data_IF_326743681253
#
_entry.id   IF_326743681253
#
_cell.length_a   1.000
_cell.length_b   1.000
_cell.length_c   1.000
_cell.angle_alpha   90.00
_cell.angle_beta   90.00
_cell.angle_gamma   90.00
#
_symmetry.space_group_name_H-M   'P 1'
#
loop_
_entity.id
_entity.type
_entity.pdbx_description
1 polymer ?
#
# COMPACT_ATOMS: atom_id res chain seq x y z
N UNK A 1 11.27 -52.62 -53.86
CA UNK A 1 9.88 -51.21 -53.69
C UNK A 1 10.18 -50.39 -52.87
N UNK A 2 11.87 -50.29 -52.08
CA UNK A 2 12.17 -49.52 -51.27
C UNK A 2 12.50 -48.09 -51.68
N UNK A 3 12.95 -47.61 -52.98
CA UNK A 3 13.16 -46.68 -53.35
C UNK A 3 12.49 -45.49 -53.47
N UNK A 4 10.80 -45.91 -53.51
CA UNK A 4 10.16 -44.78 -53.77
C UNK A 4 9.19 -44.13 -52.60
N UNK A 5 9.51 -44.68 -51.49
CA UNK A 5 9.02 -43.92 -50.09
C UNK A 5 10.39 -43.09 -49.73
N UNK A 6 11.58 -43.36 -49.80
CA UNK A 6 12.16 -42.23 -49.40
C UNK A 6 12.58 -40.86 -50.25
N UNK A 7 12.08 -40.85 -51.36
CA UNK A 7 11.68 -40.18 -52.64
C UNK A 7 10.69 -38.92 -52.43
N UNK A 8 9.51 -39.56 -52.30
CA UNK A 8 8.26 -38.84 -51.47
C UNK A 8 8.52 -38.23 -50.22
N UNK A 9 9.24 -38.49 -49.64
CA UNK A 9 9.21 -37.81 -48.09
C UNK A 9 10.33 -36.78 -48.43
N UNK A 10 11.24 -36.62 -49.07
CA UNK A 10 12.29 -35.63 -49.38
C UNK A 10 11.61 -34.27 -49.96
N UNK A 11 10.44 -34.20 -51.23
CA UNK A 11 10.24 -34.19 -51.34
C UNK A 11 9.25 -32.95 -51.05
N UNK A 12 8.65 -33.96 -50.27
CA UNK A 12 7.92 -33.01 -48.94
C UNK A 12 7.95 -31.87 -48.51
N UNK A 13 9.48 -32.17 -47.46
CA UNK A 13 10.43 -31.71 -46.80
C UNK A 13 10.96 -30.37 -47.63
N UNK A 14 11.08 -30.57 -48.95
CA UNK A 14 11.70 -29.21 -49.73
C UNK A 14 10.61 -28.38 -49.71
N UNK A 15 9.13 -28.99 -50.37
CA UNK A 15 8.44 -27.83 -50.24
C UNK A 15 7.73 -27.07 -49.50
N UNK A 16 8.27 -27.72 -48.16
CA UNK A 16 7.55 -26.77 -46.85
C UNK A 16 8.38 -26.20 -46.50
N UNK A 17 9.48 -26.23 -46.72
CA UNK A 17 10.85 -25.34 -46.36
C UNK A 17 11.07 -24.55 -47.68
N UNK A 18 10.70 -24.44 -48.94
CA UNK A 18 10.04 -23.42 -49.48
C UNK A 18 8.57 -22.42 -49.33
N UNK A 19 7.43 -23.17 -48.78
CA UNK A 19 6.70 -22.56 -48.48
C UNK A 19 7.26 -21.25 -46.93
N UNK A 20 8.05 -21.89 -46.08
CA UNK A 20 8.05 -21.07 -44.79
C UNK A 20 9.30 -20.12 -45.42
N UNK A 21 10.38 -20.45 -46.63
CA UNK A 21 10.91 -19.31 -47.30
C UNK A 21 10.43 -18.39 -47.49
N UNK A 22 8.95 -18.40 -47.84
CA UNK A 22 8.46 -17.56 -48.74
C UNK A 22 7.26 -16.68 -47.41
N UNK A 23 7.25 -16.98 -46.72
CA UNK A 23 6.60 -16.62 -45.43
C UNK A 23 7.13 -15.60 -44.84
N UNK A 24 8.74 -16.01 -44.53
CA UNK A 24 9.44 -15.42 -43.78
C UNK A 24 9.65 -14.03 -44.87
N UNK A 25 9.89 -14.21 -46.45
CA UNK A 25 10.29 -13.09 -46.76
C UNK A 25 9.37 -11.81 -46.71
N UNK A 26 8.26 -12.58 -47.66
CA UNK A 26 6.67 -11.44 -47.03
C UNK A 26 6.49 -10.99 -45.63
N UNK A 27 6.62 -12.02 -44.64
CA UNK A 27 6.74 -11.06 -43.36
C UNK A 27 8.01 -10.00 -43.03
N UNK A 28 9.18 -10.46 -43.39
CA UNK A 28 10.10 -9.00 -43.45
C UNK A 28 10.03 -7.98 -44.79
N UNK A 29 9.41 -8.02 -45.48
CA UNK A 29 9.02 -7.20 -46.52
C UNK A 29 7.57 -5.90 -45.56
N UNK A 30 6.60 -6.77 -45.21
CA UNK A 30 6.01 -5.93 -44.19
C UNK A 30 6.28 -5.47 -43.40
N UNK A 31 7.17 -6.15 -42.39
CA UNK A 31 8.07 -5.14 -41.26
C UNK A 31 8.75 -4.15 -41.96
N UNK A 32 9.19 -4.24 -42.92
CA UNK A 32 10.24 -2.78 -43.62
C UNK A 32 9.16 -2.05 -44.21
N UNK A 33 7.81 -2.25 -44.96
CA UNK A 33 7.04 -1.45 -45.28
C UNK A 33 6.21 -0.21 -43.95
N UNK A 34 6.07 -0.95 -43.22
CA UNK A 34 5.65 -0.65 -42.01
C UNK A 34 6.54 0.48 -41.38
N UNK A 35 7.88 0.17 -41.01
CA UNK A 35 8.97 0.90 -41.15
C UNK A 35 8.70 2.05 -41.36
N UNK A 36 9.26 1.62 -42.93
CA UNK A 36 9.18 2.95 -43.83
C UNK A 36 7.69 3.94 -43.72
N UNK A 37 6.42 3.71 -43.15
CA UNK A 37 5.39 4.30 -43.32
C UNK A 37 5.44 5.36 -42.01
N UNK A 38 5.69 4.20 -40.86
CA UNK A 38 5.92 4.81 -39.51
C UNK A 38 7.06 6.21 -39.66
N UNK A 39 8.18 5.91 -40.50
CA UNK A 39 9.12 6.85 -40.65
C UNK A 39 8.49 8.22 -41.41
N UNK A 40 7.91 7.89 -43.13
CA UNK A 40 6.96 8.93 -43.43
C UNK A 40 6.50 9.77 -42.70
N UNK A 41 5.39 9.12 -41.90
CA UNK A 41 4.68 9.69 -40.88
C UNK A 41 5.33 10.52 -39.67
N UNK A 42 6.52 10.25 -39.69
CA UNK A 42 7.23 11.47 -37.96
C UNK A 42 7.83 12.33 -39.22
N UNK A 43 8.54 11.98 -40.42
CA UNK A 43 8.83 12.69 -41.46
C UNK A 43 8.06 14.16 -41.77
N UNK A 44 6.56 13.54 -41.83
CA UNK A 44 5.28 14.58 -42.07
C UNK A 44 4.83 14.99 -40.90
N UNK A 45 5.26 14.66 -39.64
CA UNK A 45 5.07 15.12 -38.29
C UNK A 45 5.52 16.40 -38.46
N UNK A 46 7.21 16.35 -38.97
CA UNK A 46 8.24 16.98 -38.32
C UNK A 46 8.17 18.53 -39.19
N UNK A 47 7.88 18.14 -40.77
CA UNK A 47 7.21 19.44 -41.59
C UNK A 47 6.18 19.73 -41.31
N UNK A 48 4.98 19.78 -40.45
CA UNK A 48 3.94 20.04 -40.31
C UNK A 48 4.28 20.80 -38.92
N UNK A 49 5.24 20.53 -38.28
CA UNK A 49 6.17 21.20 -36.61
C UNK A 49 6.64 22.49 -37.48
N UNK A 50 7.46 22.34 -38.67
CA UNK A 50 8.56 23.35 -39.36
C UNK A 50 7.37 24.09 -40.13
N UNK A 51 6.09 23.90 -40.50
CA UNK A 51 5.51 24.43 -41.18
C UNK A 51 4.59 25.59 -40.36
N UNK A 52 3.89 25.19 -39.18
CA UNK A 52 3.43 25.85 -37.96
C UNK A 52 5.04 26.74 -37.34
N UNK A 53 5.99 26.72 -37.36
CA UNK A 53 6.60 27.58 -36.52
C UNK A 53 6.81 28.47 -37.88
N UNK A 54 6.92 28.58 -39.06
CA UNK A 54 7.23 29.29 -40.08
C UNK A 54 6.36 30.76 -40.70
N UNK A 55 5.21 29.95 -39.96
CA UNK A 55 3.82 31.00 -40.07
C UNK A 55 3.91 31.72 -39.13
N UNK A 56 4.72 31.29 -37.91
CA UNK A 56 4.59 32.27 -36.98
C UNK A 56 5.59 33.62 -36.75
N UNK A 57 6.08 33.97 -37.77
CA UNK A 57 6.93 35.26 -38.19
C UNK A 57 6.52 36.25 -39.33
N UNK A 58 5.60 35.79 -39.73
CA UNK A 58 4.99 37.09 -39.93
C UNK A 58 3.90 38.06 -40.04
N UNK A 59 3.40 37.70 -38.70
CA UNK A 59 1.76 38.70 -38.17
C UNK A 59 2.09 38.76 -36.85
N UNK A 60 2.38 39.82 -36.09
CA UNK A 60 2.33 40.23 -35.23
C UNK A 60 0.79 40.24 -34.62
N UNK A 61 0.98 39.41 -34.05
CA UNK A 61 0.08 38.90 -32.56
C UNK A 61 0.36 37.98 -31.64
N UNK A 62 0.60 38.11 -29.67
CA UNK A 62 1.17 37.59 -29.57
C UNK A 62 0.17 36.37 -28.91
N UNK A 63 0.35 35.21 -29.59
CA UNK A 63 0.17 33.74 -28.90
C UNK A 63 1.37 33.35 -28.03
N UNK A 64 1.08 32.82 -27.21
CA UNK A 64 1.25 32.32 -26.01
C UNK A 64 2.79 31.30 -26.18
N UNK A 65 3.62 32.18 -25.90
CA UNK A 65 5.23 31.25 -25.90
C UNK A 65 4.68 30.33 -24.61
N UNK A 66 4.55 28.74 -24.95
CA UNK A 66 4.33 27.92 -23.67
C UNK A 66 5.73 28.11 -23.58
N UNK A 67 6.38 28.19 -22.41
CA UNK A 67 7.48 28.27 -21.88
C UNK A 67 7.67 26.66 -22.25
N UNK A 68 8.73 26.33 -22.57
CA UNK A 68 9.25 25.19 -22.23
C UNK A 68 9.77 25.10 -20.71
N UNK A 69 9.47 24.52 -19.94
CA UNK A 69 9.29 24.45 -18.89
C UNK A 69 10.57 23.42 -18.43
N UNK A 70 11.79 24.52 -17.84
CA UNK A 70 12.74 23.87 -17.21
C UNK A 70 13.20 22.53 -16.97
N UNK A 71 14.00 21.45 -17.24
CA UNK A 71 13.86 20.23 -16.55
C UNK A 71 14.15 19.90 -14.96
N UNK A 72 14.44 21.51 -14.29
CA UNK A 72 13.87 21.66 -12.68
C UNK A 72 12.64 21.88 -12.74
N UNK A 73 11.56 22.89 -13.21
CA UNK A 73 10.21 22.59 -13.63
C UNK A 73 9.29 21.54 -13.83
N UNK A 74 10.11 20.45 -14.86
CA UNK A 74 9.82 19.28 -14.62
C UNK A 74 9.55 18.46 -13.77
N UNK A 75 10.77 18.65 -12.88
CA UNK A 75 10.86 17.51 -12.30
C UNK A 75 9.91 18.09 -10.80
N UNK A 76 10.33 19.26 -10.60
CA UNK A 76 9.05 19.92 -9.90
C UNK A 76 7.83 19.30 -9.31
N UNK A 77 7.57 19.77 -11.10
CA UNK A 77 5.41 19.28 -11.34
C UNK A 77 5.46 17.79 -11.03
N UNK A 78 6.52 16.66 -11.44
CA UNK A 78 6.41 15.19 -11.63
C UNK A 78 6.80 14.97 -9.84
N UNK A 79 7.45 15.91 -9.28
CA UNK A 79 7.23 15.45 -7.80
C UNK A 79 5.53 15.80 -6.99
N UNK A 80 5.76 17.04 -7.20
CA UNK A 80 4.39 17.25 -7.26
C UNK A 80 2.99 16.54 -7.48
N UNK A 81 3.26 16.31 -8.69
CA UNK A 81 1.92 15.26 -9.44
C UNK A 81 1.71 13.64 -8.32
N UNK A 82 3.21 13.64 -7.36
CA UNK A 82 3.43 12.14 -6.93
C UNK A 82 2.98 12.77 -5.41
N UNK A 83 2.75 13.97 -4.78
CA UNK A 83 2.24 14.04 -3.85
C UNK A 83 0.95 14.37 -3.56
N UNK A 84 0.18 13.30 -2.72
CA UNK A 84 -1.37 13.94 -2.10
C UNK A 84 -1.05 15.35 -1.46
N UNK A 85 -2.68 15.75 -1.26
CA UNK A 85 -2.97 17.34 -0.44
C UNK A 85 -2.74 16.58 0.76
N UNK A 86 -2.10 17.49 2.12
CA UNK A 86 -2.53 17.78 2.85
C UNK A 86 -3.38 18.39 3.58
N UNK A 87 -4.39 17.91 4.46
CA UNK A 87 -5.27 18.22 5.18
C UNK A 87 -5.08 18.16 6.53
N UNK A 88 -5.19 18.98 7.73
CA UNK A 88 -5.15 18.41 8.70
C UNK A 88 -6.23 18.66 9.47
N UNK A 89 -6.46 17.18 9.93
CA UNK A 89 -7.02 16.82 10.84
C UNK A 89 -6.85 15.07 12.12
N UNK A 90 -6.79 16.17 13.27
CA UNK A 90 -6.02 15.02 14.27
C UNK A 90 -6.91 14.11 14.79
N UNK A 91 -8.40 13.75 14.80
CA UNK A 91 -9.32 12.57 15.18
C UNK A 91 -9.45 11.83 13.85
N UNK A 92 -8.88 12.20 12.51
CA UNK A 92 -8.87 11.54 11.42
C UNK A 92 -7.35 10.85 11.32
N UNK A 93 -6.59 10.75 12.03
CA UNK A 93 -5.11 10.81 11.81
C UNK A 93 -4.28 11.23 11.00
N UNK A 94 -5.13 12.61 10.32
CA UNK A 94 -4.48 13.06 9.24
C UNK A 94 -3.43 13.95 9.70
N UNK A 95 -2.54 13.72 10.08
CA UNK A 95 -1.45 14.32 10.06
C UNK A 95 0.05 14.52 10.13
N UNK A 96 0.50 15.86 9.83
CA UNK A 96 2.00 15.79 9.24
C UNK A 96 2.65 14.92 8.91
N UNK A 97 2.73 14.16 10.73
CA UNK A 97 4.16 13.01 10.71
C UNK A 97 3.62 12.26 10.51
N UNK A 98 2.38 11.83 9.65
CA UNK A 98 2.04 10.68 8.73
C UNK A 98 1.64 10.75 7.47
N UNK A 99 1.88 12.26 7.02
CA UNK A 99 1.49 12.58 5.49
C UNK A 99 3.01 12.24 5.17
N UNK A 100 4.08 13.19 6.18
CA UNK A 100 5.41 13.33 5.73
C UNK A 100 5.79 11.69 5.30
N UNK A 101 5.81 10.87 6.27
CA UNK A 101 6.25 9.55 6.35
C UNK A 101 6.13 9.18 5.41
N UNK A 102 4.60 9.11 4.88
CA UNK A 102 3.94 8.68 2.99
C UNK A 102 5.02 8.87 2.52
N UNK A 103 5.34 10.04 2.03
CA UNK A 103 5.82 10.78 0.86
C UNK A 103 7.45 10.96 1.08
N UNK A 104 8.07 10.72 2.35
CA UNK A 104 9.64 10.72 2.63
C UNK A 104 10.24 10.32 1.62
N UNK A 105 10.56 9.35 1.19
CA UNK A 105 10.79 8.99 -0.12
C UNK A 105 11.09 10.16 -1.76
N UNK A 106 9.75 10.22 -1.43
CA UNK A 106 9.43 11.29 -2.60
C UNK A 106 9.86 12.61 -2.75
N UNK A 107 10.27 13.46 -0.96
CA UNK A 107 10.53 14.53 -1.07
C UNK A 107 11.83 14.40 -0.99
N UNK A 108 12.70 12.99 -0.50
CA UNK A 108 14.45 13.11 -0.16
C UNK A 108 14.86 12.67 -1.22
N UNK A 109 14.90 11.56 -1.62
CA UNK A 109 15.16 11.05 -2.72
C UNK A 109 15.14 11.06 -4.38
N UNK A 110 13.58 11.23 -4.56
CA UNK A 110 13.25 12.38 -6.00
C UNK A 110 13.22 13.68 -5.98
N UNK A 111 12.97 14.37 -4.39
CA UNK A 111 13.51 15.77 -4.68
C UNK A 111 15.05 16.08 -4.28
N UNK A 112 15.75 15.54 -4.38
CA UNK A 112 17.41 15.71 -4.12
C UNK A 112 17.88 16.79 -4.79
N UNK A 113 17.83 16.57 -6.15
CA UNK A 113 17.87 17.75 -7.41
C UNK A 113 17.76 19.10 -7.15
N UNK A 114 16.41 19.34 -6.44
CA UNK A 114 15.30 20.26 -6.12
C UNK A 114 16.43 21.72 -5.33
N UNK A 115 16.38 22.51 -5.81
CA UNK A 115 16.27 23.83 -5.08
C UNK A 115 15.61 23.92 -4.20
N UNK A 116 16.36 24.29 -2.58
CA UNK A 116 15.41 24.35 -1.37
C UNK A 116 14.27 25.28 -1.61
N UNK A 117 14.04 26.49 -2.20
CA UNK A 117 13.14 27.39 -2.27
C UNK A 117 12.28 26.26 -3.69
N UNK A 118 12.29 25.68 -4.37
CA UNK A 118 11.52 24.97 -4.90
C UNK A 118 10.74 24.05 -4.36
N UNK A 119 11.31 22.76 -3.23
CA UNK A 119 10.64 22.32 -2.38
C UNK A 119 10.37 22.87 -1.28
N UNK A 120 10.53 24.31 -0.82
CA UNK A 120 9.28 24.87 0.55
C UNK A 120 7.95 25.18 -0.99
N UNK A 121 8.34 26.00 -1.46
CA UNK A 121 7.00 26.43 -2.90
C UNK A 121 5.90 25.20 -3.23
N UNK A 122 6.73 24.05 -3.08
CA UNK A 122 6.10 22.98 -3.50
C UNK A 122 5.54 22.24 -2.34
N UNK A 123 5.83 21.95 -1.01
CA UNK A 123 5.16 21.97 -0.13
C UNK A 123 4.08 22.70 0.43
N UNK A 124 4.44 24.09 0.47
CA UNK A 124 3.32 24.79 0.63
C UNK A 124 1.93 24.62 -0.74
N UNK A 125 2.41 24.29 -1.31
CA UNK A 125 1.11 24.15 -2.83
C UNK A 125 0.20 22.70 -2.20
N UNK A 126 0.39 21.96 -1.71
CA UNK A 126 -0.17 20.51 -0.77
C UNK A 126 -0.60 20.77 0.01
N UNK A 127 -0.20 21.66 0.58
CA UNK A 127 -1.01 22.48 2.23
C UNK A 127 -2.39 22.87 1.45
N UNK A 128 -3.52 22.24 2.19
CA UNK A 128 -5.36 23.31 2.11
C UNK A 128 -5.09 24.32 2.18
N UNK A 129 -6.07 24.96 1.90
CA UNK A 129 -6.38 26.15 2.22
C UNK A 129 -6.13 26.81 3.61
N UNK A 130 -7.00 26.35 4.48
CA UNK A 130 -6.93 26.23 5.73
C UNK A 130 -5.54 25.75 6.40
N UNK A 131 -4.67 24.88 6.27
CA UNK A 131 -3.44 24.81 6.88
C UNK A 131 -2.25 25.98 6.30
N UNK A 132 -2.82 26.49 5.20
CA UNK A 132 -2.09 27.20 4.36
C UNK A 132 -2.44 28.48 4.68
N UNK A 133 -3.78 28.84 5.90
CA UNK A 133 -3.99 29.77 6.31
C UNK A 133 -3.26 30.42 7.96
N UNK A 134 -2.98 29.00 8.35
CA UNK A 134 -2.46 29.28 10.03
C UNK A 134 -1.49 28.75 9.54
N UNK A 135 -0.30 28.40 8.53
CA UNK A 135 0.68 28.41 8.59
C UNK A 135 1.25 29.84 8.18
N UNK A 136 0.47 30.85 7.45
CA UNK A 136 0.91 32.26 7.30
C UNK A 136 1.04 33.03 8.55
N UNK A 137 0.07 32.49 9.48
CA UNK A 137 -0.46 33.08 10.84
C UNK A 137 0.78 33.01 11.64
N UNK A 138 1.76 31.84 11.85
CA UNK A 138 2.50 31.03 12.73
C UNK A 138 4.17 31.88 11.77
N UNK A 139 4.27 31.93 10.50
CA UNK A 139 5.44 32.31 9.83
C UNK A 139 5.44 34.03 10.36
N UNK A 140 4.61 34.46 9.78
CA UNK A 140 4.23 36.20 10.11
C UNK A 140 5.47 36.57 11.31
N UNK A 141 6.42 37.87 11.21
CA UNK A 141 5.81 38.82 9.97
C UNK A 141 6.21 38.32 8.62
N UNK A 142 6.83 36.60 8.13
CA UNK A 142 7.69 36.30 7.38
C UNK A 142 7.00 35.41 6.75
N UNK A 143 7.12 35.37 5.17
CA UNK A 143 6.73 35.09 4.09
C UNK A 143 6.48 33.14 4.62
N UNK A 144 5.89 32.28 4.09
CA UNK A 144 6.33 30.91 4.63
C UNK A 144 6.52 30.53 3.54
N UNK A 145 7.23 30.93 2.14
CA UNK A 145 8.02 30.57 1.04
C UNK A 145 9.27 31.15 1.12
N UNK A 146 9.28 32.03 2.17
CA UNK A 146 11.04 32.15 2.64
C UNK A 146 11.77 31.92 2.93
N UNK A 147 11.01 30.58 3.98
CA UNK A 147 11.57 30.24 5.13
C UNK A 147 12.40 28.79 4.80
N UNK A 148 13.24 28.34 5.14
CA UNK A 148 14.18 27.05 5.32
C UNK A 148 13.49 25.71 5.20
N UNK A 149 13.76 24.88 4.46
CA UNK A 149 13.10 23.78 4.19
C UNK A 149 12.95 23.36 5.49
N UNK A 150 14.02 23.06 6.17
CA UNK A 150 14.42 22.28 7.51
C UNK A 150 13.46 23.04 8.50
N UNK A 151 13.10 24.55 8.87
CA UNK A 151 12.75 25.03 9.10
C UNK A 151 11.13 24.82 9.24
N UNK A 152 10.51 25.36 7.90
CA UNK A 152 9.72 24.94 7.33
C UNK A 152 8.92 23.15 7.62
N UNK A 153 9.27 22.30 7.72
CA UNK A 153 9.15 20.69 7.85
C UNK A 153 8.80 20.47 9.49
N UNK A 154 9.79 21.43 10.29
CA UNK A 154 9.81 21.54 11.98
C UNK A 154 8.43 22.14 12.25
N UNK A 155 8.28 23.61 11.54
CA UNK A 155 6.89 24.16 12.26
C UNK A 155 5.77 23.43 11.86
N UNK A 156 5.47 22.35 10.61
CA UNK A 156 4.79 21.62 10.02
C UNK A 156 4.85 20.39 11.22
N UNK A 157 5.50 20.02 11.45
CA UNK A 157 5.67 18.76 12.80
C UNK A 157 5.31 19.21 13.95
N UNK A 158 5.74 20.30 14.68
CA UNK A 158 5.14 20.94 15.54
C UNK A 158 3.84 21.80 15.61
N UNK A 159 3.08 22.01 14.55
CA UNK A 159 1.62 22.86 14.40
C UNK A 159 0.52 21.42 14.32
N UNK A 160 1.22 21.03 13.12
CA UNK A 160 0.13 19.50 12.68
C UNK A 160 0.40 18.53 12.96
N UNK A 161 1.39 17.91 13.45
CA UNK A 161 1.75 17.15 13.90
C UNK A 161 1.10 16.28 15.02
N UNK A 162 1.07 15.04 14.83
CA UNK A 162 0.33 14.38 16.52
C UNK A 162 0.60 14.29 17.62
N UNK A 163 -0.15 15.93 17.86
CA UNK A 163 -0.19 15.64 19.31
C UNK A 163 -0.63 14.70 20.56
N UNK A 164 -1.38 13.69 19.93
CA UNK A 164 -1.69 12.21 20.88
C UNK A 164 0.04 12.47 21.26
N UNK A 165 -0.20 12.03 22.80
CA UNK A 165 0.78 11.00 23.60
C UNK A 165 0.92 9.51 23.47
N UNK A 166 2.18 8.82 23.23
CA UNK A 166 2.01 7.12 23.41
C UNK A 166 0.43 7.07 24.36
N UNK A 167 0.53 7.38 25.42
CA UNK A 167 -0.40 7.09 26.68
C UNK A 167 -1.54 7.45 25.71
N UNK A 168 -2.17 8.75 25.97
CA UNK A 168 -3.13 9.05 25.06
C UNK A 168 -3.72 8.03 24.01
N UNK A 169 -3.22 7.50 22.76
CA UNK A 169 -2.94 6.77 22.03
C UNK A 169 -2.81 5.04 22.66
N UNK A 170 -2.40 4.68 23.60
CA UNK A 170 -2.72 3.46 23.82
C UNK A 170 -4.31 3.41 24.62
N UNK A 171 -4.52 4.80 25.53
CA UNK A 171 -5.38 4.54 25.95
C UNK A 171 -6.86 4.41 25.03
N UNK A 172 -6.85 5.52 24.21
CA UNK A 172 -8.20 5.73 22.88
C UNK A 172 -8.11 3.86 22.48
N UNK A 173 -7.13 3.23 22.25
CA UNK A 173 -6.61 2.23 21.83
C UNK A 173 -7.27 0.92 23.06
N UNK A 174 -7.05 1.74 24.17
CA UNK A 174 -7.40 0.82 25.06
C UNK A 174 -9.18 0.75 25.14
N UNK A 175 -9.84 2.11 24.90
CA UNK A 175 -11.11 2.34 25.02
C UNK A 175 -12.15 1.60 24.21
N UNK A 176 -11.10 1.39 22.93
CA UNK A 176 -12.07 0.21 21.79
C UNK A 176 -12.80 -0.73 22.80
N UNK A 177 -14.16 -0.99 22.33
CA UNK A 177 -14.57 -2.17 22.97
C UNK A 177 -15.14 -2.86 21.35
N UNK A 178 -14.50 -4.29 21.36
CA UNK A 178 -15.38 -5.67 20.58
C UNK A 178 -16.37 -6.01 20.92
N UNK A 179 -18.01 -5.51 20.07
CA UNK A 179 -18.77 -6.21 20.24
C UNK A 179 -19.46 -7.64 19.80
N UNK A 180 -18.49 -8.10 19.19
CA UNK A 180 -18.57 -9.59 18.40
C UNK A 180 -17.25 -10.35 17.84
N UNK A 181 -17.48 -11.79 18.11
CA UNK A 181 -15.87 -12.52 17.65
C UNK A 181 -15.68 -12.50 16.18
N UNK A 182 -16.88 -11.95 15.70
CA UNK A 182 -16.57 -12.01 14.23
C UNK A 182 -15.89 -10.88 13.54
N UNK A 183 -15.76 -9.53 14.57
CA UNK A 183 -15.13 -8.05 14.11
C UNK A 183 -13.50 -8.49 14.65
N UNK A 184 -13.73 -9.56 14.93
CA UNK A 184 -11.97 -9.84 15.05
C UNK A 184 -11.17 -9.65 14.37
N UNK A 185 -11.68 -10.23 13.46
CA UNK A 185 -10.61 -10.25 12.55
C UNK A 185 -9.70 -9.14 11.73
N UNK A 186 -10.81 -8.21 11.56
CA UNK A 186 -10.60 -7.07 10.68
C UNK A 186 -9.92 -6.14 11.22
N UNK A 187 -9.89 -6.05 12.95
CA UNK A 187 -8.76 -5.28 13.84
C UNK A 187 -7.46 -5.39 14.27
N UNK A 188 -6.84 -6.87 13.67
CA UNK A 188 -5.67 -7.35 13.70
C UNK A 188 -4.57 -6.40 13.13
N UNK A 189 -5.09 -5.28 12.70
CA UNK A 189 -3.68 -4.22 12.42
C UNK A 189 -3.14 -3.32 13.19
N UNK A 190 -3.68 -3.37 14.59
CA UNK A 190 -3.44 -2.95 15.85
C UNK A 190 -3.03 -3.48 17.09
N UNK A 191 -2.06 -4.25 17.52
CA UNK A 191 -1.84 -5.35 18.65
C UNK A 191 -2.70 -4.71 19.58
N UNK A 192 -2.39 -3.29 20.25
CA UNK A 192 -2.91 -2.95 21.79
C UNK A 192 -4.74 -2.74 20.96
N UNK A 193 -5.30 -2.32 20.24
CA UNK A 193 -6.73 -2.64 20.02
C UNK A 193 -7.22 -3.76 20.25
N UNK A 194 -6.50 -5.07 20.07
CA UNK A 194 -7.24 -6.34 19.88
C UNK A 194 -7.14 -6.67 21.70
N UNK A 195 -6.41 -6.40 22.40
CA UNK A 195 -5.98 -6.74 23.81
C UNK A 195 -7.13 -5.67 24.62
N UNK A 196 -7.39 -4.86 23.90
CA UNK A 196 -8.23 -3.49 24.32
C UNK A 196 -9.78 -4.28 24.53
N UNK A 197 -10.01 -4.61 23.50
CA UNK A 197 -11.23 -4.90 22.64
C UNK A 197 -11.91 -6.25 23.60
N UNK A 198 -10.73 -6.92 24.07
CA UNK A 198 -10.86 -7.91 25.19
C UNK A 198 -11.59 -8.10 26.67
N UNK A 199 -12.53 -7.19 27.03
CA UNK A 199 -13.26 -6.45 27.61
C UNK A 199 -14.01 -7.64 28.65
N UNK A 200 -14.56 -8.77 27.68
CA UNK A 200 -15.28 -9.76 28.40
C UNK A 200 -14.52 -10.56 29.31
N UNK A 201 -15.11 -11.43 30.57
CA UNK A 201 -14.32 -11.92 31.50
C UNK A 201 -13.88 -13.49 30.78
N UNK A 202 -14.77 -13.87 29.93
CA UNK A 202 -14.45 -15.08 28.98
C UNK A 202 -13.11 -15.12 28.04
N UNK A 203 -13.01 -13.51 27.97
CA UNK A 203 -11.28 -13.50 27.10
C UNK A 203 -10.36 -13.24 28.30
N UNK A 204 -10.18 -13.42 29.61
CA UNK A 204 -9.63 -12.70 30.29
C UNK A 204 -8.00 -13.70 29.82
N UNK A 205 -8.45 -14.91 29.91
CA UNK A 205 -6.98 -15.80 29.86
C UNK A 205 -6.17 -15.75 28.90
N UNK A 206 -7.08 -15.50 27.24
CA UNK A 206 -6.58 -14.88 25.97
C UNK A 206 -5.87 -13.50 26.10
N UNK A 207 -6.68 -12.70 26.64
CA UNK A 207 -5.80 -11.35 27.11
C UNK A 207 -4.13 -11.45 28.03
N UNK A 208 -4.57 -12.15 28.55
CA UNK A 208 -2.83 -12.42 29.76
C UNK A 208 -2.33 -12.80 28.93
N UNK A 209 -2.67 -14.43 28.16
CA UNK A 209 -1.41 -14.74 26.97
C UNK A 209 -0.68 -13.60 25.87
N UNK A 210 -1.90 -12.96 25.27
CA UNK A 210 -1.45 -12.13 23.97
C UNK A 210 -0.24 -10.86 25.13
N UNK A 211 -0.83 -10.05 26.26
CA UNK A 211 -0.05 -9.83 27.01
C UNK A 211 1.22 -9.97 27.11
N UNK A 212 1.49 -11.00 27.09
CA UNK A 212 3.11 -11.81 27.61
C UNK A 212 3.63 -12.28 26.67
N UNK A 213 3.12 -12.33 24.87
CA UNK A 213 3.70 -12.23 23.88
C UNK A 213 4.30 -10.98 24.13
N UNK A 214 3.32 -9.80 24.01
CA UNK A 214 3.75 -8.72 23.25
C UNK A 214 5.10 -8.37 24.47
N UNK A 215 5.37 -8.46 25.68
CA UNK A 215 6.10 -8.42 27.00
C UNK A 215 7.55 -9.00 26.44
N UNK A 216 7.13 -10.58 25.97
CA UNK A 216 8.00 -10.93 25.41
C UNK A 216 9.13 -10.87 23.94
N UNK A 217 8.10 -10.32 23.10
CA UNK A 217 8.50 -9.53 22.04
C UNK A 217 7.72 -8.02 21.88
N UNK A 218 8.89 -7.05 22.30
CA UNK A 218 8.66 -5.76 21.75
C UNK A 218 8.12 -5.83 20.79
N UNK A 219 8.94 -6.14 19.17
CA UNK A 219 8.29 -6.05 17.64
C UNK A 219 7.65 -7.21 17.20
N UNK A 220 6.77 -7.79 18.10
CA UNK A 220 5.92 -8.72 18.02
C UNK A 220 4.94 -8.52 16.69
N UNK A 221 4.84 -9.23 15.73
CA UNK A 221 3.80 -8.77 14.79
C UNK A 221 2.56 -9.81 14.71
N UNK A 222 1.68 -8.82 13.81
CA UNK A 222 -0.25 -9.34 14.23
C UNK A 222 0.07 -11.03 14.23
N UNK A 223 0.62 -11.66 13.17
CA UNK A 223 1.01 -12.92 13.20
C UNK A 223 1.56 -13.62 14.13
N UNK A 224 2.22 -13.61 15.40
CA UNK A 224 2.64 -13.81 16.24
C UNK A 224 1.44 -13.94 17.45
N UNK A 225 0.64 -13.20 17.01
CA UNK A 225 -0.54 -12.71 17.81
C UNK A 225 -1.84 -13.67 17.57
N UNK A 226 -1.90 -14.13 16.12
CA UNK A 226 -3.04 -14.47 15.50
C UNK A 226 -2.57 -16.10 15.85
N UNK A 227 -1.33 -16.45 16.00
CA UNK A 227 -1.23 -18.09 16.31
C UNK A 227 -1.13 -18.13 17.58
N UNK A 228 -1.22 -17.35 18.56
CA UNK A 228 -1.24 -17.76 19.70
C UNK A 228 -2.67 -17.42 19.78
N UNK A 229 -3.73 -16.50 19.81
CA UNK A 229 -4.89 -16.97 19.25
C UNK A 229 -5.54 -18.23 18.95
N UNK A 230 -5.26 -19.03 17.91
CA UNK A 230 -4.89 -20.51 17.38
C UNK A 230 -4.65 -21.46 18.40
N UNK A 231 -3.70 -21.12 18.85
CA UNK A 231 -2.94 -22.00 19.91
C UNK A 231 -4.26 -22.16 21.26
N UNK A 232 -4.80 -21.11 21.91
CA UNK A 232 -5.85 -20.57 22.34
C UNK A 232 -7.12 -21.39 22.55
N UNK A 233 -7.15 -21.35 20.79
CA UNK A 233 -8.71 -21.66 20.30
C UNK A 233 -8.51 -23.47 20.71
N UNK A 234 -7.52 -24.09 20.28
CA UNK A 234 -7.30 -25.66 20.18
C UNK A 234 -7.20 -25.79 21.62
N UNK A 235 -6.45 -25.59 22.28
CA UNK A 235 -6.09 -25.73 24.31
C UNK A 235 -8.15 -25.66 24.74
N UNK A 236 -8.30 -25.05 24.22
CA UNK A 236 -10.01 -24.75 24.79
C UNK A 236 -10.96 -26.18 24.00
N UNK A 237 -10.81 -26.29 23.19
CA UNK A 237 -11.42 -27.51 22.60
C UNK A 237 -11.30 -28.64 23.27
N UNK A 238 -9.74 -28.65 23.44
CA UNK A 238 -9.22 -29.96 23.81
C UNK A 238 -9.70 -30.36 25.40
N UNK A 239 -9.54 -28.67 26.24
CA UNK A 239 -9.96 -28.97 27.40
C UNK A 239 -11.76 -29.67 27.28
N UNK A 240 -12.42 -29.17 26.61
CA UNK A 240 -14.18 -29.62 26.62
C UNK A 240 -14.15 -30.91 26.63
N UNK A 241 -13.38 -31.44 25.61
CA UNK A 241 -13.72 -32.53 25.26
C UNK A 241 -13.31 -33.64 26.20
N UNK A 242 -12.03 -33.37 27.12
CA UNK A 242 -11.80 -33.99 28.32
C UNK A 242 -12.59 -33.22 29.44
N UNK A 243 -13.27 -32.98 29.79
CA UNK A 243 -14.33 -32.92 30.83
C UNK A 243 -15.46 -33.81 30.28
N UNK A 244 -16.11 -33.42 28.92
CA UNK A 244 -16.87 -34.14 28.55
C UNK A 244 -16.37 -35.70 28.47
N UNK A 245 -15.92 -36.22 28.68
CA UNK A 245 -15.29 -37.43 28.72
C UNK A 245 -15.31 -38.16 29.82
N UNK A 246 -14.48 -37.25 30.99
CA UNK A 246 -14.74 -37.57 32.17
C UNK A 246 -16.07 -37.60 33.07
N UNK A 247 -16.76 -36.91 32.28
CA UNK A 247 -18.40 -36.78 33.16
C UNK A 247 -18.80 -38.09 32.64
N UNK A 248 -18.71 -38.47 30.89
CA UNK A 248 -19.22 -40.10 30.65
C UNK A 248 -18.96 -40.69 31.72
N UNK A 249 -17.69 -40.96 31.70
CA UNK A 249 -16.54 -41.89 32.67
C UNK A 249 -17.18 -42.38 34.04
N UNK A 250 -17.60 -40.79 34.76
CA UNK A 250 -18.16 -40.94 35.94
C UNK A 250 -19.61 -40.84 36.12
N UNK A 251 -20.23 -40.89 34.89
CA UNK A 251 -21.77 -41.40 35.06
C UNK A 251 -22.12 -42.85 34.83
N UNK A 252 -21.31 -43.42 33.57
CA UNK A 252 -20.94 -44.94 33.49
C UNK A 252 -20.87 -45.53 34.73
N UNK A 253 -19.31 -45.18 35.55
CA UNK A 253 -19.06 -46.16 36.85
C UNK A 253 -20.40 -45.62 37.82
N UNK A 254 -21.03 -44.70 37.74
CA UNK A 254 -22.26 -44.42 38.49
C UNK A 254 -23.60 -45.53 38.56
N UNK A 255 -24.00 -45.89 37.22
CA UNK A 255 -24.96 -46.49 36.89
C UNK A 255 -24.89 -47.53 37.03
N UNK A 256 -22.94 -48.25 37.01
CA UNK A 256 -22.56 -49.60 37.02
C UNK A 256 -22.32 -49.82 38.54
N UNK A 257 -21.83 -49.07 39.57
CA UNK A 257 -22.09 -49.20 41.21
C UNK A 257 -23.89 -49.04 41.44
N UNK A 258 -24.47 -48.54 40.95
CA UNK A 258 -26.12 -48.84 41.50
C UNK A 258 -26.77 -49.77 41.06
N UNK A 259 -26.21 -50.74 39.73
CA UNK A 259 -26.52 -51.84 39.12
C UNK A 259 -26.05 -52.87 40.03
N UNK A 260 -25.16 -52.85 40.84
CA UNK A 260 -24.15 -54.21 41.50
C UNK A 260 -25.11 -53.91 42.53
N UNK A 261 -25.43 -52.44 43.44
CA UNK A 261 -26.07 -52.80 44.96
C UNK A 261 -27.33 -53.08 44.75
N UNK A 262 -28.16 -53.04 43.61
CA UNK A 262 -29.25 -54.00 43.15
C UNK A 262 -29.41 -55.28 43.00
N UNK A 263 -28.08 -56.02 42.52
CA UNK A 263 -27.80 -57.43 42.87
C UNK A 263 -27.18 -58.05 44.15
N UNK A 264 -27.03 -57.02 45.20
CA UNK A 264 -27.07 -57.37 46.56
C UNK A 264 -27.71 -57.53 47.47
N UNK A 265 -29.27 -57.25 47.20
CA UNK A 265 -30.03 -56.55 47.82
C UNK A 265 -31.48 -57.93 47.57
N UNK A 266 -31.19 -58.82 46.87
CA UNK A 266 -31.62 -59.94 46.62
C UNK A 266 -31.13 -60.99 46.91
#
# INVERSE_FOLDING_TARGET
MTSKATSETKLSDESHVSQLEKILKEQVERAEKERTELMAMLKQQADLLNKLTAVGNASGNPTTIMPVLSPEEILANTIHAKLGDFNYDPEAESTFDIWYRRYKSVLEEDGKLLQEEHKVRMLCRRLSDAVFKRLVEITSPNEPEKTKYADLIRILDETFGSKATLFSKRYEVMRMAIRSGEDLIGYLDKALVFVSGLKTPECEEIRRRILHVLEAKPNAKLVDLRSECEAYQKLKTNVQVVTEERGFAAQKAKLENDQWKKHQAH
#
